data_IF_277104698048
#
_entry.id   IF_277104698048
#
_cell.length_a   1.000
_cell.length_b   1.000
_cell.length_c   1.000
_cell.angle_alpha   90.00
_cell.angle_beta   90.00
_cell.angle_gamma   90.00
#
_symmetry.space_group_name_H-M   'P 1'
#
loop_
_entity.id
_entity.type
_entity.pdbx_description
1 polymer ?
#
# COMPACT_ATOMS: atom_id res chain seq x y z
N UNK A 1 -5.64 52.67 32.10
CA UNK A 1 -5.97 52.00 31.03
C UNK A 1 -5.48 50.58 30.80
N UNK A 2 -4.95 49.66 31.48
CA UNK A 2 -5.73 48.63 32.02
C UNK A 2 -7.29 47.97 31.60
N UNK A 3 -6.67 46.96 30.85
CA UNK A 3 -7.65 45.82 30.24
C UNK A 3 -6.77 44.66 30.47
N UNK A 4 -7.53 43.97 31.39
CA UNK A 4 -7.06 42.38 31.50
C UNK A 4 -7.15 41.54 31.00
N UNK A 5 -6.34 40.15 31.08
CA UNK A 5 -6.27 39.10 30.64
C UNK A 5 -7.17 38.28 31.17
N UNK A 6 -8.12 37.43 31.26
CA UNK A 6 -8.85 35.97 31.84
C UNK A 6 -8.02 34.84 31.70
N UNK A 7 -8.00 34.30 33.05
CA UNK A 7 -6.53 33.11 32.84
C UNK A 7 -7.58 31.57 32.63
N UNK A 8 -6.45 30.65 31.90
CA UNK A 8 -6.51 29.80 31.15
C UNK A 8 -7.10 28.35 32.11
N UNK A 9 -8.25 27.78 31.85
CA UNK A 9 -8.86 26.99 32.40
C UNK A 9 -7.94 25.46 32.17
N UNK A 10 -7.43 25.39 33.27
CA UNK A 10 -6.59 23.99 32.79
C UNK A 10 -7.26 22.21 33.55
N UNK A 11 -7.99 21.37 32.53
CA UNK A 11 -8.84 20.74 33.03
C UNK A 11 -8.02 19.08 33.03
N UNK A 12 -8.12 18.82 34.11
CA UNK A 12 -7.12 17.66 34.74
C UNK A 12 -8.07 16.34 34.32
N UNK A 13 -7.65 15.54 33.33
CA UNK A 13 -8.22 14.15 32.71
C UNK A 13 -7.44 13.38 34.12
N UNK A 14 -8.32 12.64 35.08
CA UNK A 14 -8.02 11.36 35.59
C UNK A 14 -8.09 10.19 35.36
N UNK A 15 -6.82 9.79 34.99
CA UNK A 15 -6.94 7.94 34.74
C UNK A 15 -7.15 7.43 35.70
N UNK A 16 -8.10 6.38 36.15
CA UNK A 16 -8.36 5.52 37.00
C UNK A 16 -8.80 4.39 36.16
N UNK A 17 -7.92 3.51 36.94
CA UNK A 17 -7.98 1.70 36.95
C UNK A 17 -8.84 1.00 37.02
N UNK A 18 -9.10 -0.39 36.61
CA UNK A 18 -9.87 -1.21 37.72
C UNK A 18 -11.12 -1.38 37.54
N UNK A 19 -11.44 -2.78 37.51
CA UNK A 19 -12.55 -3.65 36.79
C UNK A 19 -12.82 -5.44 36.80
N UNK A 20 -11.62 -5.94 35.80
CA UNK A 20 -11.79 -7.44 36.24
C UNK A 20 -12.54 -8.30 37.57
N UNK A 21 -13.55 -8.71 37.33
CA UNK A 21 -14.06 -9.87 38.09
C UNK A 21 -14.93 -10.59 37.21
N UNK A 22 -14.72 -11.73 36.35
CA UNK A 22 -15.93 -13.17 35.94
C UNK A 22 -15.30 -14.18 36.82
N UNK A 23 -16.39 -14.55 37.37
CA UNK A 23 -16.05 -16.18 38.43
C UNK A 23 -17.43 -16.75 37.17
N UNK A 24 -16.43 -18.07 37.54
CA UNK A 24 -16.57 -19.27 36.75
C UNK A 24 -16.51 -20.60 37.83
N UNK A 25 -17.55 -21.61 37.95
CA UNK A 25 -17.63 -22.30 39.22
C UNK A 25 -17.39 -23.36 38.61
N UNK A 26 -16.57 -24.28 39.31
CA UNK A 26 -16.28 -25.85 39.52
C UNK A 26 -17.16 -26.77 39.36
N UNK A 27 -17.69 -27.83 38.82
CA UNK A 27 -17.75 -28.84 38.95
C UNK A 27 -17.54 -30.19 37.99
N UNK A 28 -17.27 -31.30 38.09
CA UNK A 28 -17.54 -31.92 37.06
C UNK A 28 -16.35 -33.50 37.02
N UNK A 29 -16.22 -34.55 37.35
CA UNK A 29 -15.36 -36.12 37.52
C UNK A 29 -16.08 -36.90 37.60
N UNK A 30 -15.22 -38.25 37.14
CA UNK A 30 -14.23 -38.38 36.54
C UNK A 30 -13.88 -39.32 35.45
N UNK A 31 -12.48 -39.58 34.85
CA UNK A 31 -12.24 -40.41 34.12
C UNK A 31 -12.90 -41.85 34.24
N UNK A 32 -12.54 -42.75 33.14
CA UNK A 32 -12.66 -44.03 33.25
C UNK A 32 -11.62 -43.88 31.43
N UNK A 33 -10.51 -44.64 31.48
CA UNK A 33 -9.42 -45.09 30.05
C UNK A 33 -9.22 -46.51 30.32
N UNK A 34 -9.00 -47.62 29.73
CA UNK A 34 -8.30 -48.51 30.34
C UNK A 34 -7.58 -49.01 28.68
N UNK A 35 -6.66 -48.70 28.56
CA UNK A 35 -5.43 -49.12 27.19
C UNK A 35 -5.31 -51.02 27.76
N UNK A 36 -5.53 -51.98 27.13
CA UNK A 36 -4.59 -52.94 26.52
C UNK A 36 -4.93 -52.95 24.83
N UNK A 37 -3.93 -54.05 24.18
CA UNK A 37 -3.53 -53.97 23.14
C UNK A 37 -3.12 -54.84 22.40
N UNK A 38 -3.21 -55.50 21.25
CA UNK A 38 -2.72 -56.57 20.70
C UNK A 38 -3.66 -57.55 20.37
N UNK A 39 -4.39 -58.49 19.57
CA UNK A 39 -4.49 -59.45 18.47
C UNK A 39 -4.07 -59.06 17.28
N UNK A 40 -3.44 -59.41 16.47
CA UNK A 40 -3.43 -59.24 14.80
C UNK A 40 -3.67 -60.28 13.80
N UNK A 41 -5.02 -60.37 13.79
CA UNK A 41 -5.58 -62.09 12.67
C UNK A 41 -5.28 -61.62 10.49
N UNK A 42 -4.22 -61.08 10.90
CA UNK A 42 -3.22 -61.34 9.26
C UNK A 42 -2.54 -62.74 9.69
N UNK A 43 -3.60 -63.50 9.12
CA UNK A 43 -3.03 -64.99 8.89
C UNK A 43 -4.20 -65.97 8.25
N UNK A 44 -4.08 -65.93 7.08
CA UNK A 44 -5.40 -66.82 5.96
C UNK A 44 -6.35 -65.86 5.56
N UNK A 45 -6.80 -65.79 4.48
CA UNK A 45 -6.70 -66.57 3.27
C UNK A 45 -6.27 -66.05 1.94
N UNK A 46 -4.78 -66.59 1.04
CA UNK A 46 -4.61 -66.63 0.21
C UNK A 46 -5.48 -67.49 -1.03
N UNK A 47 -6.57 -66.60 -1.73
CA UNK A 47 -7.23 -67.12 -3.22
C UNK A 47 -7.76 -66.46 -3.82
N UNK A 48 -7.67 -66.45 -5.24
CA UNK A 48 -8.69 -65.95 -5.84
C UNK A 48 -8.34 -64.02 -6.26
N UNK A 49 -7.22 -63.64 -6.92
CA UNK A 49 -7.52 -62.23 -7.56
C UNK A 49 -8.34 -62.46 -8.91
N UNK A 50 -9.82 -61.84 -8.61
CA UNK A 50 -10.79 -61.68 -9.81
C UNK A 50 -10.88 -59.75 -9.48
N UNK A 51 -10.14 -59.25 -10.60
CA UNK A 51 -10.13 -58.18 -10.92
C UNK A 51 -11.81 -57.31 -11.25
N UNK A 52 -11.92 -56.64 -10.89
CA UNK A 52 -13.38 -55.95 -10.70
C UNK A 52 -13.12 -55.36 -12.43
N UNK A 53 -13.69 -55.84 -13.39
CA UNK A 53 -13.07 -54.54 -14.86
C UNK A 53 -14.35 -53.09 -14.31
N UNK A 54 -15.10 -52.68 -13.68
CA UNK A 54 -15.84 -51.95 -13.45
C UNK A 54 -15.23 -50.85 -13.04
N UNK A 55 -14.03 -51.10 -12.33
CA UNK A 55 -13.32 -50.24 -11.52
C UNK A 55 -12.39 -48.86 -11.97
N UNK A 56 -12.89 -48.99 -13.72
CA UNK A 56 -12.46 -47.93 -14.13
C UNK A 56 -13.50 -46.72 -13.81
N UNK A 57 -12.46 -45.54 -13.28
CA UNK A 57 -12.97 -44.00 -13.23
C UNK A 57 -13.81 -43.36 -13.55
N UNK A 58 -15.08 -43.47 -12.55
CA UNK A 58 -16.06 -42.75 -12.72
C UNK A 58 -16.08 -41.42 -13.34
N UNK A 59 -16.42 -40.96 -14.89
CA UNK A 59 -16.73 -39.93 -15.29
C UNK A 59 -17.31 -38.69 -14.57
N UNK A 60 -18.30 -38.83 -13.99
CA UNK A 60 -19.28 -37.86 -12.97
C UNK A 60 -17.96 -37.33 -11.95
N UNK A 61 -17.18 -37.55 -11.60
CA UNK A 61 -16.48 -37.36 -10.58
C UNK A 61 -15.50 -36.00 -10.97
N UNK A 62 -15.35 -35.35 -12.33
CA UNK A 62 -15.05 -34.73 -12.92
C UNK A 62 -15.91 -33.24 -12.90
N UNK A 63 -15.76 -32.33 -11.77
CA UNK A 63 -17.07 -31.21 -12.24
C UNK A 63 -15.67 -29.79 -12.93
N UNK A 64 -16.30 -29.91 -14.24
CA UNK A 64 -15.98 -28.96 -15.08
C UNK A 64 -15.94 -27.63 -14.94
N UNK A 65 -17.28 -27.36 -14.23
CA UNK A 65 -17.06 -25.40 -13.17
C UNK A 65 -16.20 -25.98 -12.00
N UNK A 66 -15.52 -26.76 -12.10
CA UNK A 66 -14.33 -26.07 -10.48
C UNK A 66 -13.11 -25.12 -11.23
N UNK A 67 -12.86 -25.60 -12.68
CA UNK A 67 -12.20 -24.32 -13.24
C UNK A 67 -13.04 -23.05 -13.92
N UNK A 68 -12.96 -21.99 -13.20
CA UNK A 68 -13.35 -20.78 -13.40
C UNK A 68 -12.60 -20.34 -14.37
N UNK A 69 -13.40 -20.04 -15.72
CA UNK A 69 -12.33 -19.15 -16.65
C UNK A 69 -12.25 -17.70 -16.74
N UNK A 70 -12.99 -17.22 -15.59
CA UNK A 70 -12.68 -15.74 -15.26
C UNK A 70 -12.15 -15.64 -14.18
N UNK A 71 -11.42 -16.52 -13.96
CA UNK A 71 -9.93 -16.53 -12.71
C UNK A 71 -8.72 -16.01 -13.27
N UNK A 72 -9.14 -16.09 -15.02
CA UNK A 72 -7.89 -15.34 -15.67
C UNK A 72 -8.57 -14.07 -15.82
N UNK A 73 -8.31 -13.15 -15.92
CA UNK A 73 -8.79 -11.90 -16.14
C UNK A 73 -8.28 -11.13 -17.36
N UNK A 74 -8.50 -11.17 -18.39
CA UNK A 74 -7.84 -10.60 -19.77
C UNK A 74 -7.62 -9.63 -19.86
N UNK A 75 -8.37 -8.69 -18.79
CA UNK A 75 -7.98 -7.18 -18.45
C UNK A 75 -7.13 -6.74 -17.41
N UNK A 76 -6.52 -7.96 -16.82
CA UNK A 76 -4.99 -7.54 -16.32
C UNK A 76 -4.02 -7.25 -17.14
N UNK A 77 -4.02 -8.02 -18.45
CA UNK A 77 -2.88 -7.65 -19.30
C UNK A 77 -3.84 -6.57 -20.25
N UNK A 78 -3.53 -4.88 -19.23
CA UNK A 78 -3.39 -3.89 -19.95
C UNK A 78 -2.81 -2.99 -20.89
N UNK A 79 -2.64 -3.52 -22.20
CA UNK A 79 -2.16 -3.25 -23.62
C UNK A 79 -1.27 -1.66 -23.44
N UNK A 80 -2.03 -0.69 -22.61
CA UNK A 80 -1.47 0.48 -22.29
C UNK A 80 -0.74 0.46 -20.78
N UNK A 81 -0.07 -0.66 -20.35
CA UNK A 81 0.76 -1.13 -19.52
C UNK A 81 1.93 -2.17 -19.79
N UNK A 82 1.65 -2.06 -21.84
CA UNK A 82 3.09 -2.26 -22.32
C UNK A 82 3.62 -1.33 -21.89
N UNK A 83 5.17 -1.45 -21.92
CA UNK A 83 6.33 -0.26 -21.10
C UNK A 83 5.90 0.72 -22.41
N UNK A 84 5.62 1.69 -21.77
CA UNK A 84 5.27 3.58 -22.42
C UNK A 84 7.01 3.07 -23.08
N UNK A 85 6.93 3.20 -25.07
CA UNK A 85 8.06 3.02 -25.34
C UNK A 85 9.49 4.81 -25.10
N UNK A 86 8.59 5.44 -24.66
CA UNK A 86 9.11 6.57 -24.18
C UNK A 86 9.90 6.53 -22.82
N UNK A 87 9.69 5.69 -22.09
CA UNK A 87 10.22 4.65 -20.46
C UNK A 87 11.26 4.04 -20.89
N UNK A 88 10.87 3.35 -22.16
CA UNK A 88 11.97 2.14 -22.37
C UNK A 88 13.56 2.60 -22.91
N UNK A 89 13.35 4.16 -23.46
CA UNK A 89 14.13 4.30 -24.28
C UNK A 89 14.97 5.60 -23.99
N UNK A 90 14.62 6.45 -22.19
CA UNK A 90 15.00 7.12 -22.07
C UNK A 90 16.55 6.83 -21.50
N UNK A 91 17.36 7.70 -22.05
CA UNK A 91 19.05 7.57 -21.46
C UNK A 91 19.04 8.29 -20.36
N UNK A 92 18.50 8.79 -19.47
CA UNK A 92 18.08 9.15 -18.57
C UNK A 92 17.78 7.94 -17.42
N UNK A 93 17.24 7.24 -17.58
CA UNK A 93 16.45 5.99 -16.72
C UNK A 93 17.42 5.30 -16.55
N UNK A 94 18.74 5.23 -17.31
CA UNK A 94 19.86 3.96 -16.83
C UNK A 94 19.87 4.19 -15.15
N UNK A 95 19.88 3.26 -14.70
CA UNK A 95 20.11 3.49 -13.37
C UNK A 95 20.86 4.07 -12.89
N UNK A 96 20.70 5.33 -12.64
CA UNK A 96 21.47 6.42 -12.11
C UNK A 96 22.71 6.58 -10.98
N UNK A 97 24.33 6.30 -11.36
CA UNK A 97 25.05 5.83 -10.79
C UNK A 97 25.65 7.15 -9.31
N UNK A 98 24.68 7.96 -9.55
CA UNK A 98 24.98 8.69 -8.20
C UNK A 98 23.94 8.36 -6.95
N UNK A 99 22.96 7.45 -7.56
CA UNK A 99 22.28 7.34 -5.90
C UNK A 99 22.49 6.36 -5.30
N UNK A 100 23.67 5.73 -5.33
CA UNK A 100 25.09 5.11 -4.96
C UNK A 100 25.55 6.49 -3.48
N UNK A 101 25.86 6.81 -3.29
CA UNK A 101 26.39 8.31 -3.30
C UNK A 101 25.56 9.61 -2.41
N UNK A 102 24.52 9.93 -2.81
CA UNK A 102 23.53 10.71 -2.26
C UNK A 102 22.14 10.39 -3.15
N UNK A 103 21.36 10.04 -2.01
CA UNK A 103 20.11 9.87 -2.14
C UNK A 103 19.19 10.87 -2.68
N UNK A 104 19.45 12.18 -2.17
CA UNK A 104 18.87 13.21 -2.35
C UNK A 104 18.74 13.87 -3.95
N UNK A 105 19.96 12.75 -4.70
CA UNK A 105 20.37 13.62 -6.25
C UNK A 105 19.39 12.65 -6.94
N UNK A 106 18.39 11.69 -6.92
CA UNK A 106 17.68 11.08 -7.33
C UNK A 106 16.43 11.27 -7.28
N UNK A 107 15.96 12.15 -6.29
CA UNK A 107 14.58 12.99 -6.35
C UNK A 107 14.32 14.34 -6.21
N UNK A 108 15.32 15.12 -6.36
CA UNK A 108 15.40 16.79 -5.98
C UNK A 108 15.18 17.06 -7.31
N UNK A 109 14.18 18.22 -7.35
CA UNK A 109 14.01 19.15 -8.60
C UNK A 109 15.47 19.49 -9.00
N UNK A 110 15.36 19.32 -10.71
CA UNK A 110 16.47 20.05 -11.38
C UNK A 110 16.76 21.60 -11.12
N UNK A 111 17.61 22.27 -11.50
CA UNK A 111 17.75 23.82 -11.85
C UNK A 111 16.80 24.20 -12.72
N UNK A 112 15.94 25.19 -13.03
CA UNK A 112 15.03 25.85 -13.48
C UNK A 112 13.77 24.70 -14.34
N UNK A 113 13.74 23.51 -13.39
CA UNK A 113 12.28 22.80 -13.94
C UNK A 113 10.99 23.76 -13.74
N UNK A 114 10.49 23.44 -14.02
CA UNK A 114 8.77 24.38 -14.03
C UNK A 114 7.79 23.23 -14.52
N UNK A 115 6.79 23.21 -12.83
CA UNK A 115 5.84 21.52 -12.87
C UNK A 115 5.22 21.63 -13.93
N UNK A 116 4.40 20.54 -14.45
CA UNK A 116 3.26 20.63 -15.35
C UNK A 116 2.13 20.17 -14.56
N UNK A 117 2.02 20.91 -13.49
CA UNK A 117 0.71 20.58 -12.25
C UNK A 117 0.77 22.19 -11.44
N UNK A 118 0.00 22.14 -10.74
CA UNK A 118 -0.51 24.06 -9.65
C UNK A 118 0.39 22.89 -8.52
N UNK A 119 1.02 23.55 -7.98
CA UNK A 119 1.52 23.37 -6.61
C UNK A 119 0.69 24.03 -4.96
N UNK A 120 0.57 25.27 -5.90
CA UNK A 120 -0.47 26.00 -4.79
C UNK A 120 -1.58 26.57 -4.89
N UNK A 121 -2.46 26.02 -6.51
CA UNK A 121 -3.71 26.50 -6.57
C UNK A 121 -4.42 25.13 -7.18
N UNK A 122 -5.19 25.33 -8.19
CA UNK A 122 -6.23 24.07 -8.61
C UNK A 122 -5.33 23.38 -9.79
N UNK A 123 -5.93 22.30 -9.86
CA UNK A 123 -5.54 21.36 -10.75
C UNK A 123 -6.83 20.72 -11.94
N UNK A 124 -5.92 20.36 -13.08
CA UNK A 124 -7.35 19.66 -14.12
C UNK A 124 -7.98 18.67 -13.47
N UNK A 125 -9.41 18.61 -13.96
CA UNK A 125 -9.60 17.22 -13.47
C UNK A 125 -9.43 15.76 -13.69
N UNK A 126 -8.96 15.63 -15.08
CA UNK A 126 -8.30 14.64 -15.30
C UNK A 126 -6.67 14.10 -15.08
N UNK A 127 -6.04 15.54 -15.04
CA UNK A 127 -5.13 15.56 -14.29
C UNK A 127 -5.42 14.57 -12.44
N UNK A 128 -6.12 15.10 -12.17
CA UNK A 128 -6.53 14.86 -10.93
C UNK A 128 -7.14 13.07 -10.61
N UNK A 129 -7.59 12.93 -11.52
CA UNK A 129 -8.48 11.35 -12.18
C UNK A 129 -7.18 10.80 -12.38
N UNK A 130 -6.27 10.72 -12.81
CA UNK A 130 -5.38 9.92 -13.48
C UNK A 130 -4.41 9.92 -12.55
N UNK A 131 -4.16 11.06 -11.46
CA UNK A 131 -3.15 10.52 -10.51
C UNK A 131 -3.74 10.13 -9.20
N UNK A 132 -5.22 9.97 -8.97
CA UNK A 132 -5.86 9.25 -8.33
C UNK A 132 -5.74 7.58 -8.19
N UNK A 133 -5.96 7.21 -9.76
CA UNK A 133 -5.80 5.92 -10.56
C UNK A 133 -4.02 5.19 -9.89
N UNK A 134 -2.92 6.33 -10.54
CA UNK A 134 -1.84 5.86 -10.10
C UNK A 134 -1.25 6.07 -8.49
N UNK A 135 -2.25 6.81 -7.62
CA UNK A 135 -2.06 6.13 -6.16
C UNK A 135 -2.25 5.33 -5.69
N UNK A 136 -3.20 4.61 -5.97
CA UNK A 136 -4.01 3.50 -5.66
C UNK A 136 -3.14 2.27 -6.90
N UNK A 137 -2.39 2.23 -7.61
CA UNK A 137 -1.82 1.33 -8.50
C UNK A 137 -0.47 0.63 -7.87
N UNK A 138 -0.33 -0.87 -7.52
CA UNK A 138 0.88 -1.26 -7.00
C UNK A 138 1.53 -1.85 -8.04
N UNK A 139 1.16 -1.63 -9.33
CA UNK A 139 2.47 -2.18 -10.87
C UNK A 139 3.31 -0.87 -10.57
N UNK A 140 3.18 0.55 -10.20
CA UNK A 140 4.46 1.30 -10.18
C UNK A 140 5.53 0.96 -9.20
N UNK A 141 5.72 -0.39 -8.13
CA UNK A 141 6.35 -0.56 -7.35
C UNK A 141 7.21 -1.89 -7.86
N UNK A 142 8.47 -1.70 -7.26
CA UNK A 142 9.13 -3.26 -7.47
C UNK A 142 8.59 -4.64 -6.60
N UNK A 143 7.61 -3.93 -5.34
CA UNK A 143 7.49 -4.49 -4.42
C UNK A 143 6.08 -4.85 -4.22
N UNK A 144 5.20 -4.72 -5.18
CA UNK A 144 3.43 -4.47 -5.09
C UNK A 144 2.90 -3.74 -3.94
N UNK A 145 3.57 -2.30 -3.32
CA UNK A 145 3.21 -1.38 -2.59
C UNK A 145 2.05 -0.43 -3.91
N UNK A 146 1.84 0.03 -3.11
CA UNK A 146 1.11 1.37 -3.84
C UNK A 146 1.43 2.58 -2.90
N UNK A 147 0.94 3.94 -3.22
CA UNK A 147 1.19 5.37 -2.16
C UNK A 147 -0.08 5.01 -1.39
N UNK A 148 -1.07 4.88 -1.76
CA UNK A 148 -2.33 4.56 -1.03
C UNK A 148 -2.20 3.08 0.06
N UNK A 149 -1.24 2.40 0.14
CA UNK A 149 -0.56 1.75 0.70
C UNK A 149 -0.36 1.87 2.27
N UNK A 150 0.27 3.17 2.38
CA UNK A 150 1.01 3.76 3.25
C UNK A 150 -0.02 5.13 3.71
N UNK A 151 -0.71 5.70 2.70
CA UNK A 151 -1.36 7.09 2.45
C UNK A 151 -3.07 6.84 1.77
N UNK A 152 -3.59 5.63 2.17
CA UNK A 152 -5.04 5.86 1.60
C UNK A 152 -6.14 6.31 3.08
N UNK A 153 -5.69 7.05 3.75
CA UNK A 153 -6.35 8.06 4.67
C UNK A 153 -5.86 8.70 5.28
N UNK A 154 -6.45 9.43 6.30
CA UNK A 154 -5.70 11.09 6.71
C UNK A 154 -5.28 10.53 7.98
N UNK A 155 -5.00 9.35 8.58
CA UNK A 155 -3.68 8.73 9.35
C UNK A 155 -2.71 8.14 8.97
N UNK A 156 -2.45 8.29 7.43
CA UNK A 156 -1.21 8.06 6.91
C UNK A 156 -0.61 9.28 6.74
N UNK A 157 -0.94 10.45 7.55
CA UNK A 157 -0.13 11.85 7.02
C UNK A 157 0.34 12.33 8.66
N UNK A 158 1.36 13.28 8.69
CA UNK A 158 1.80 13.38 9.68
C UNK A 158 1.42 14.97 9.97
N UNK A 159 1.15 15.87 10.81
CA UNK A 159 0.63 16.95 11.25
C UNK A 159 1.33 17.78 10.38
N UNK A 160 2.63 18.32 9.89
CA UNK A 160 3.36 19.24 8.83
C UNK A 160 2.37 18.94 7.58
N UNK A 161 1.73 18.33 7.00
CA UNK A 161 1.22 18.03 6.02
C UNK A 161 -0.45 18.83 6.03
N UNK A 162 -0.81 19.78 7.25
CA UNK A 162 -1.74 20.84 6.75
C UNK A 162 -0.89 22.25 6.03
N UNK A 163 -0.09 21.96 6.34
CA UNK A 163 0.89 23.10 5.65
C UNK A 163 1.53 22.70 3.80
N UNK A 164 0.72 23.95 3.24
CA UNK A 164 0.90 23.84 1.28
C UNK A 164 2.54 23.55 1.46
N UNK A 165 2.22 22.78 0.07
CA UNK A 165 3.52 22.53 -0.20
C UNK A 165 4.53 23.87 -0.99
N UNK A 166 5.60 24.05 -1.36
CA UNK A 166 6.54 22.61 -0.13
C UNK A 166 6.69 22.94 1.66
N UNK A 167 7.25 21.77 2.33
CA UNK A 167 6.77 21.73 3.51
C UNK A 167 7.86 20.65 4.12
N UNK A 168 7.85 20.55 5.45
CA UNK A 168 8.61 19.81 5.68
C UNK A 168 8.48 18.34 5.91
N UNK A 169 8.54 17.06 5.28
CA UNK A 169 8.57 16.15 5.61
C UNK A 169 9.34 15.06 5.90
N UNK A 170 9.08 14.08 6.86
CA UNK A 170 10.00 13.43 7.65
C UNK A 170 11.14 12.84 7.11
N UNK A 171 9.91 12.02 5.98
CA UNK A 171 11.18 10.73 5.39
C UNK A 171 11.91 11.84 4.36
N UNK A 172 11.52 12.75 3.86
CA UNK A 172 12.53 13.94 3.18
C UNK A 172 14.06 14.38 3.89
N UNK A 173 13.59 14.63 5.27
CA UNK A 173 14.72 14.65 5.82
C UNK A 173 15.59 14.06 6.77
N UNK A 174 14.50 12.48 7.16
CA UNK A 174 15.64 11.46 7.68
C UNK A 174 16.13 10.26 6.54
N UNK A 175 15.78 10.69 5.33
CA UNK A 175 16.55 9.77 4.54
C UNK A 175 16.86 10.44 2.92
N UNK A 176 16.83 11.64 2.52
CA UNK A 176 16.82 12.40 1.62
C UNK A 176 17.81 13.44 2.12
N UNK A 177 18.13 14.16 3.53
CA UNK A 177 18.72 14.79 3.84
C UNK A 177 18.21 16.27 3.11
N UNK A 178 16.41 16.58 3.07
CA UNK A 178 15.80 17.31 2.76
C UNK A 178 14.58 18.20 3.61
N UNK A 179 14.99 19.57 4.06
CA UNK A 179 14.38 20.28 5.44
C UNK A 179 12.57 20.47 4.74
N UNK A 180 12.61 20.98 3.48
CA UNK A 180 11.74 20.82 2.82
C UNK A 180 11.38 20.17 1.61
N UNK A 181 10.29 20.05 0.55
CA UNK A 181 9.83 19.05 -0.46
C UNK A 181 9.08 19.55 -0.87
N UNK A 182 9.02 19.79 -2.09
CA UNK A 182 7.91 19.98 -2.75
C UNK A 182 7.45 18.85 -3.32
N UNK A 183 5.95 18.62 -4.06
CA UNK A 183 4.83 17.67 -3.88
C UNK A 183 5.68 16.50 -5.00
N UNK A 184 5.80 16.96 -6.44
CA UNK A 184 6.44 16.05 -7.18
C UNK A 184 7.69 15.36 -6.39
N UNK A 185 8.90 15.95 -5.76
CA UNK A 185 9.59 15.58 -4.99
C UNK A 185 9.31 14.32 -3.75
N UNK A 186 8.65 14.71 -3.18
CA UNK A 186 7.62 13.53 -2.81
C UNK A 186 6.93 12.37 -3.10
N UNK A 187 6.72 12.48 -4.45
CA UNK A 187 6.25 11.38 -5.31
C UNK A 187 7.32 10.31 -5.30
N UNK A 188 8.59 10.94 -5.95
CA UNK A 188 9.53 10.88 -6.16
C UNK A 188 10.62 9.59 -4.90
N UNK A 189 10.58 10.21 -3.84
CA UNK A 189 10.89 9.78 -2.48
C UNK A 189 10.48 8.66 -2.36
N UNK A 190 8.74 8.33 -2.04
CA UNK A 190 8.20 7.24 -2.32
C UNK A 190 8.45 6.34 -3.23
N UNK A 191 8.92 6.43 -4.30
CA UNK A 191 8.52 5.45 -5.68
C UNK A 191 10.37 4.88 -5.22
N UNK A 192 11.17 5.60 -4.90
CA UNK A 192 12.55 5.16 -4.65
C UNK A 192 12.52 4.07 -3.54
N UNK A 193 12.00 4.81 -2.11
CA UNK A 193 11.73 4.12 -0.75
C UNK A 193 10.61 4.30 -0.65
N UNK A 194 9.23 3.64 0.01
CA UNK A 194 9.91 2.62 0.41
C UNK A 194 9.23 1.58 -0.81
N UNK A 195 8.90 2.08 -2.38
CA UNK A 195 8.26 1.43 -3.54
C UNK A 195 9.20 0.35 -4.30
N UNK A 196 10.99 0.57 -4.14
CA UNK A 196 11.54 0.27 -4.73
C UNK A 196 11.59 -0.15 -6.07
N UNK A 197 10.96 1.26 -6.75
CA UNK A 197 11.05 1.78 -8.13
C UNK A 197 11.90 2.77 -8.46
N UNK A 198 12.27 3.06 -9.82
CA UNK A 198 12.95 4.25 -10.21
C UNK A 198 12.55 5.55 -10.13
N UNK A 199 13.01 6.40 -10.34
CA UNK A 199 12.44 7.93 -10.10
C UNK A 199 11.44 8.01 -11.21
N UNK A 200 10.09 8.50 -11.60
CA UNK A 200 9.59 8.95 -12.48
C UNK A 200 10.35 10.00 -13.87
N UNK A 201 10.04 9.58 -14.97
CA UNK A 201 10.66 11.03 -15.66
C UNK A 201 9.71 12.62 -14.73
N UNK A 202 11.10 13.35 -14.57
CA UNK A 202 10.59 14.82 -14.45
C UNK A 202 10.08 15.60 -15.54
N UNK A 203 9.50 15.07 -16.40
CA UNK A 203 8.89 15.30 -17.39
C UNK A 203 7.39 14.62 -17.95
N UNK A 204 7.38 13.82 -17.06
CA UNK A 204 6.33 12.23 -17.36
C UNK A 204 4.92 12.99 -16.89
N UNK A 205 4.29 12.42 -17.95
CA UNK A 205 2.44 12.58 -17.72
C UNK A 205 2.29 12.16 -15.79
N UNK A 206 2.94 10.90 -16.06
CA UNK A 206 2.93 10.16 -14.27
C UNK A 206 3.15 10.76 -13.20
N UNK A 207 4.30 11.99 -13.21
CA UNK A 207 4.78 12.62 -12.04
C UNK A 207 4.01 13.85 -11.93
N UNK A 208 3.42 15.03 -12.93
CA UNK A 208 2.51 15.35 -12.82
C UNK A 208 1.37 15.26 -12.17
N UNK A 209 0.39 14.40 -12.54
CA UNK A 209 -0.37 13.79 -12.09
C UNK A 209 -0.33 13.59 -10.65
N UNK A 210 0.43 12.34 -10.76
CA UNK A 210 0.63 12.05 -8.95
C UNK A 210 0.50 13.30 -8.01
N UNK A 211 1.79 14.20 -8.43
CA UNK A 211 1.77 15.28 -7.48
C UNK A 211 0.72 16.00 -7.47
N UNK A 212 -0.04 16.15 -8.63
CA UNK A 212 -1.35 17.17 -8.37
C UNK A 212 -2.11 16.66 -7.36
N UNK A 213 -2.29 15.38 -7.35
CA UNK A 213 -3.48 14.70 -6.51
C UNK A 213 -2.87 14.43 -5.50
N UNK A 214 -1.50 14.56 -5.10
CA UNK A 214 -0.62 14.35 -3.41
C UNK A 214 -0.95 16.30 -3.20
N UNK A 215 -0.94 17.27 -3.88
CA UNK A 215 -1.56 18.59 -3.55
C UNK A 215 -3.15 18.94 -3.00
N UNK A 216 -3.72 18.10 -3.93
CA UNK A 216 -5.10 18.18 -4.04
C UNK A 216 -5.65 16.99 -2.58
N UNK A 217 -4.70 15.78 -2.60
CA UNK A 217 -5.29 15.61 -1.10
C UNK A 217 -4.72 16.14 0.32
N UNK A 218 -3.17 17.33 0.25
CA UNK A 218 -3.42 18.08 1.29
C UNK A 218 -4.37 19.14 1.33
N UNK A 219 -4.67 19.42 -0.06
CA UNK A 219 -5.94 20.53 0.09
C UNK A 219 -6.73 20.49 1.32
N UNK A 220 -7.53 18.90 0.56
CA UNK A 220 -8.50 17.81 1.79
C UNK A 220 -8.00 17.98 3.22
N UNK A 221 -6.94 17.66 3.59
CA UNK A 221 -6.29 17.10 4.58
C UNK A 221 -6.14 18.47 5.39
N UNK A 222 -5.61 19.44 5.02
CA UNK A 222 -6.00 21.01 5.96
C UNK A 222 -7.39 21.95 5.08
N UNK A 223 -8.40 21.42 5.24
CA UNK A 223 -9.62 22.35 5.23
C UNK A 223 -9.80 22.56 4.34
N UNK A 224 -8.80 22.85 2.98
CA UNK A 224 -9.19 23.64 2.34
C UNK A 224 -10.52 23.51 0.78
N UNK A 225 -10.75 24.18 0.17
CA UNK A 225 -11.46 23.77 -1.02
C UNK A 225 -10.92 22.59 -1.62
N UNK A 226 -11.56 22.11 -1.88
CA UNK A 226 -10.87 20.38 -3.51
C UNK A 226 -11.95 19.25 -3.82
N UNK A 227 -11.66 19.14 -5.02
CA UNK A 227 -12.52 18.42 -5.89
C UNK A 227 -12.22 17.34 -5.97
N UNK A 228 -11.79 16.43 -4.49
CA UNK A 228 -11.66 14.82 -3.64
C UNK A 228 -12.83 14.95 -2.97
#
# INVERSE_FOLDING_TARGET
>A
MTHAFPPSRFTKWQCTLAGTLLSLSLAGVAVQAAADGMDNPCAAISTSAAANPCAAANPCAANPCAANPCAANPCAANPCAAANPCAADNPCAAANPCAADDPAQAVKRPEGYTPAYSESGENDAELLARGEALFNDASLSGNGLSCASCHGGDQGYQATFEQPYPHRVAMGENMFGMETVHADEMVQMCMVTPMAADALGWDSEELAALSAYVVEVQRRYSGQSHHL
#
